data_IF_004697975225
#
_entry.id   IF_004697975225
#
_cell.length_a   1.000
_cell.length_b   1.000
_cell.length_c   1.000
_cell.angle_alpha   90.00
_cell.angle_beta   90.00
_cell.angle_gamma   90.00
#
_symmetry.space_group_name_H-M   'P 1'
#
loop_
_entity.id
_entity.type
_entity.pdbx_description
1 polymer ?
#
# COMPACT_ATOMS: atom_id res chain seq x y z
N UNK A 1 -20.71 -3.25 -1.02
CA UNK A 1 -21.25 -3.31 -2.24
C UNK A 1 -22.17 -2.09 -3.03
N UNK A 2 -22.07 -1.36 -4.23
CA UNK A 2 -22.89 -0.56 -4.75
C UNK A 2 -22.73 -0.87 -6.48
N UNK A 3 -24.39 -1.30 -7.06
CA UNK A 3 -24.49 -1.32 -8.77
C UNK A 3 -23.96 -0.19 -8.97
N UNK A 4 -23.63 -0.57 -10.87
CA UNK A 4 -23.51 0.49 -11.62
C UNK A 4 -24.85 0.78 -12.34
N UNK A 5 -25.24 1.94 -12.03
CA UNK A 5 -26.82 2.44 -12.47
C UNK A 5 -26.90 2.52 -13.65
N UNK A 6 -25.10 3.03 -14.56
CA UNK A 6 -25.26 3.05 -15.85
C UNK A 6 -24.89 1.71 -16.78
N UNK A 7 -25.62 1.31 -18.32
CA UNK A 7 -25.46 0.25 -18.48
C UNK A 7 -24.20 -0.39 -19.52
N UNK A 8 -24.23 1.43 -19.82
CA UNK A 8 -22.69 1.60 -20.55
C UNK A 8 -21.22 1.16 -20.23
N UNK A 9 -21.30 1.73 -18.87
CA UNK A 9 -20.60 1.49 -17.56
C UNK A 9 -19.91 0.02 -17.19
N UNK A 10 -21.09 0.00 -16.75
CA UNK A 10 -21.26 -1.84 -17.09
C UNK A 10 -20.89 -2.92 -17.87
N UNK A 11 -21.49 -2.42 -18.81
CA UNK A 11 -20.88 -3.72 -20.14
C UNK A 11 -19.19 -3.05 -20.45
N UNK A 12 -18.80 -1.92 -20.68
CA UNK A 12 -17.31 -1.79 -20.10
C UNK A 12 -16.67 -2.66 -19.45
N UNK A 13 -17.24 -2.78 -17.96
CA UNK A 13 -16.72 -3.47 -17.24
C UNK A 13 -16.46 -4.91 -17.34
N UNK A 14 -17.41 -5.28 -17.44
CA UNK A 14 -17.47 -6.53 -17.95
C UNK A 14 -16.61 -7.01 -19.48
N UNK A 15 -16.60 -6.51 -20.42
CA UNK A 15 -15.93 -6.46 -21.59
C UNK A 15 -14.06 -6.47 -21.02
N UNK A 16 -14.00 -5.76 -19.60
CA UNK A 16 -12.36 -6.06 -19.52
C UNK A 16 -12.27 -6.88 -18.28
N UNK A 17 -13.39 -7.64 -17.78
CA UNK A 17 -13.11 -8.85 -17.11
C UNK A 17 -13.34 -7.99 -15.49
N UNK A 18 -13.69 -6.55 -15.37
CA UNK A 18 -14.15 -6.32 -14.41
C UNK A 18 -15.36 -6.35 -13.28
N UNK A 19 -15.82 -6.37 -12.45
CA UNK A 19 -16.84 -6.42 -11.27
C UNK A 19 -17.63 -5.80 -11.98
N UNK A 20 -18.62 -5.85 -12.16
CA UNK A 20 -20.08 -4.97 -12.05
C UNK A 20 -20.86 -3.76 -11.43
N UNK A 21 -19.64 -3.95 -10.21
CA UNK A 21 -19.93 -3.38 -9.16
C UNK A 21 -19.29 -2.32 -8.52
N UNK A 22 -19.28 -1.75 -7.84
CA UNK A 22 -18.54 -0.80 -6.75
C UNK A 22 -18.18 -1.22 -5.68
N UNK A 23 -16.84 -1.55 -5.13
CA UNK A 23 -16.72 -1.89 -4.01
C UNK A 23 -16.45 -0.68 -3.17
N UNK A 24 -16.67 -0.56 -1.49
CA UNK A 24 -16.49 0.76 -0.96
C UNK A 24 -16.32 -0.09 0.64
N UNK A 25 -15.23 0.75 0.89
CA UNK A 25 -14.95 0.08 2.29
C UNK A 25 -15.42 1.03 3.55
N UNK A 26 -16.37 1.03 4.50
CA UNK A 26 -16.85 1.89 4.85
C UNK A 26 -16.19 2.05 6.19
N UNK A 27 -15.72 3.37 6.81
CA UNK A 27 -14.63 3.93 7.51
C UNK A 27 -15.36 5.06 8.95
N UNK A 28 -15.07 5.16 9.81
CA UNK A 28 -15.19 6.06 10.60
C UNK A 28 -13.90 7.06 10.71
N UNK A 29 -14.06 8.39 9.78
CA UNK A 29 -12.57 9.40 10.18
C UNK A 29 -12.35 9.67 11.40
N UNK A 30 -11.36 9.93 11.72
CA UNK A 30 -10.33 10.40 12.67
C UNK A 30 -10.82 12.30 12.48
N UNK A 31 -10.73 12.63 13.41
CA UNK A 31 -10.65 14.32 13.63
C UNK A 31 -11.67 15.02 13.21
N UNK A 32 -13.07 14.67 13.07
CA UNK A 32 -14.54 15.00 12.89
C UNK A 32 -14.50 15.03 11.62
N UNK A 33 -14.01 13.68 10.76
CA UNK A 33 -13.98 13.85 8.80
C UNK A 33 -15.36 12.69 9.03
N UNK A 34 -16.03 12.19 10.12
CA UNK A 34 -17.31 11.57 9.82
C UNK A 34 -17.09 10.50 8.78
N UNK A 35 -18.45 9.54 8.78
CA UNK A 35 -18.50 8.36 8.46
C UNK A 35 -18.23 8.46 6.85
N UNK A 36 -17.07 7.91 6.42
CA UNK A 36 -16.71 8.01 4.91
C UNK A 36 -16.93 6.42 4.54
N UNK A 37 -16.78 6.36 2.94
CA UNK A 37 -16.23 5.13 2.15
C UNK A 37 -15.49 5.65 1.17
N UNK A 38 -14.12 4.09 1.26
CA UNK A 38 -12.90 4.33 0.79
C UNK A 38 -13.66 3.63 -0.51
N UNK A 39 -13.30 4.06 -1.53
CA UNK A 39 -13.65 2.82 -2.78
C UNK A 39 -12.46 2.55 -3.61
N UNK A 40 -12.80 1.22 -3.88
CA UNK A 40 -11.59 0.26 -3.80
C UNK A 40 -11.68 0.49 -5.74
N UNK A 41 -10.54 0.44 -6.40
CA UNK A 41 -9.95 0.39 -7.79
C UNK A 41 -10.98 -1.15 -8.41
N UNK A 42 -11.07 -0.74 -9.01
CA UNK A 42 -12.22 -2.25 -9.98
C UNK A 42 -10.97 -3.30 -9.88
N UNK A 43 -10.02 -3.35 -10.62
CA UNK A 43 -8.71 -4.51 -10.26
C UNK A 43 -8.47 -4.71 -9.29
N UNK A 44 -8.60 -4.29 -8.22
CA UNK A 44 -8.31 -4.50 -6.86
C UNK A 44 -9.57 -5.34 -5.95
N UNK A 45 -10.79 -5.06 -6.82
CA UNK A 45 -11.63 -5.51 -6.20
C UNK A 45 -11.41 -7.15 -5.45
N UNK A 46 -11.27 -8.09 -6.80
CA UNK A 46 -10.97 -9.67 -6.39
C UNK A 46 -10.33 -9.72 -5.52
N UNK A 47 -9.20 -8.63 -5.18
CA UNK A 47 -8.34 -9.30 -4.09
C UNK A 47 -8.88 -8.56 -2.68
N UNK A 48 -9.66 -7.84 -2.57
CA UNK A 48 -10.01 -7.28 -1.26
C UNK A 48 -10.97 -8.19 -0.91
N UNK A 49 -12.03 -8.91 -1.93
CA UNK A 49 -12.87 -9.80 -1.42
C UNK A 49 -11.75 -11.61 -1.28
N UNK A 50 -11.10 -11.65 -1.80
CA UNK A 50 -10.44 -12.91 -1.60
C UNK A 50 -9.52 -12.58 0.09
N UNK A 51 -9.04 -11.76 0.18
CA UNK A 51 -8.25 -11.06 1.46
C UNK A 51 -9.35 -11.05 2.69
N UNK A 52 -10.52 -10.61 2.15
CA UNK A 52 -12.16 -10.65 3.59
C UNK A 52 -12.64 -12.17 3.58
N UNK A 53 -12.34 -13.50 2.20
CA UNK A 53 -13.23 -14.82 2.32
C UNK A 53 -11.51 -14.95 3.35
N UNK A 54 -10.47 -15.49 3.21
CA UNK A 54 -9.45 -15.88 3.32
C UNK A 54 -9.50 -15.77 4.74
N UNK A 55 -9.69 -14.25 5.38
CA UNK A 55 -9.21 -13.92 6.55
C UNK A 55 -10.36 -14.32 7.44
N UNK A 56 -12.13 -14.56 7.07
CA UNK A 56 -13.00 -14.70 7.82
C UNK A 56 -13.29 -16.72 7.82
N UNK A 57 -12.29 -17.14 6.88
CA UNK A 57 -12.09 -18.40 6.91
C UNK A 57 -11.05 -18.91 8.20
N UNK A 58 -10.07 -18.47 8.38
CA UNK A 58 -8.54 -18.38 9.16
C UNK A 58 -9.41 -18.20 10.54
N UNK A 59 -9.78 -17.07 10.54
CA UNK A 59 -10.33 -17.10 11.68
C UNK A 59 -11.77 -17.41 12.27
N UNK A 60 -12.21 -18.49 11.38
CA UNK A 60 -13.58 -18.74 11.73
C UNK A 60 -13.85 -20.00 13.15
N UNK A 61 -12.60 -20.74 13.71
CA UNK A 61 -12.52 -21.03 14.69
C UNK A 61 -12.42 -20.40 15.94
N UNK A 62 -11.80 -18.97 15.71
CA UNK A 62 -11.76 -18.22 16.97
C UNK A 62 -13.00 -17.09 17.17
N UNK A 63 -13.73 -16.79 16.09
CA UNK A 63 -15.08 -16.79 15.99
C UNK A 63 -16.00 -17.77 16.69
N UNK A 64 -16.10 -18.49 16.54
CA UNK A 64 -16.67 -19.56 17.08
C UNK A 64 -16.97 -19.98 18.68
N UNK A 65 -15.67 -19.77 19.14
CA UNK A 65 -15.12 -19.98 20.62
C UNK A 65 -15.66 -18.64 21.20
N UNK A 66 -15.36 -17.32 20.17
CA UNK A 66 -16.01 -15.99 20.71
C UNK A 66 -17.86 -15.92 21.02
N UNK A 67 -18.45 -16.75 20.27
CA UNK A 67 -19.79 -17.02 20.13
C UNK A 67 -19.71 -17.61 20.96
N UNK A 68 -19.52 -18.95 21.50
CA UNK A 68 -19.50 -19.94 22.99
C UNK A 68 -19.67 -19.40 24.00
N UNK A 69 -18.88 -18.51 24.27
CA UNK A 69 -18.52 -17.68 25.29
C UNK A 69 -19.52 -16.47 25.47
N UNK A 70 -20.24 -16.04 24.52
CA UNK A 70 -20.99 -15.10 24.86
C UNK A 70 -22.07 -15.28 24.89
N UNK A 71 -22.72 -16.45 24.52
CA UNK A 71 -23.90 -17.43 24.71
C UNK A 71 -23.98 -18.01 26.37
N UNK A 72 -22.94 -18.25 27.14
CA UNK A 72 -22.78 -18.53 28.22
C UNK A 72 -22.41 -16.85 29.03
N UNK A 73 -23.07 -15.96 28.39
CA UNK A 73 -22.48 -14.27 28.92
C UNK A 73 -21.24 -14.47 29.19
N UNK A 74 -20.39 -14.90 29.45
CA UNK A 74 -19.00 -15.11 29.65
C UNK A 74 -18.38 -15.68 31.42
N UNK A 75 -19.68 -16.00 31.58
CA UNK A 75 -19.62 -16.73 32.90
C UNK A 75 -18.55 -17.57 33.54
N UNK A 76 -17.96 -18.30 32.50
CA UNK A 76 -16.73 -19.61 32.25
C UNK A 76 -15.85 -19.04 30.62
N UNK A 77 -14.79 -19.19 30.92
CA UNK A 77 -13.65 -18.92 29.80
C UNK A 77 -13.21 -20.25 29.37
N UNK A 78 -14.00 -21.58 30.05
CA UNK A 78 -12.99 -22.56 29.06
C UNK A 78 -13.54 -22.77 27.56
N UNK A 79 -12.13 -23.35 27.06
CA UNK A 79 -12.75 -23.54 25.50
C UNK A 79 -14.18 -24.98 25.75
N UNK A 80 -14.93 -24.83 24.58
CA UNK A 80 -16.04 -25.77 24.46
C UNK A 80 -15.75 -27.16 24.40
N UNK A 81 -14.43 -27.48 24.24
CA UNK A 81 -13.82 -29.05 23.89
C UNK A 81 -13.62 -29.21 25.64
N UNK A 82 -13.08 -28.48 26.35
CA UNK A 82 -12.53 -28.62 27.86
C UNK A 82 -14.10 -28.67 28.85
N UNK A 83 -14.58 -27.74 28.54
CA UNK A 83 -16.10 -27.37 29.35
C UNK A 83 -17.05 -29.14 29.34
N UNK A 84 -16.73 -29.54 28.06
CA UNK A 84 -17.66 -30.68 27.43
C UNK A 84 -17.21 -32.34 28.30
N UNK A 85 -15.90 -32.16 28.44
CA UNK A 85 -14.94 -33.34 29.36
C UNK A 85 -15.47 -33.70 30.17
N UNK A 86 -15.76 -34.75 30.99
CA UNK A 86 -16.23 -35.63 32.49
C UNK A 86 -15.11 -34.82 33.73
N UNK A 87 -15.73 -34.49 34.85
CA UNK A 87 -15.11 -34.42 36.20
C UNK A 87 -14.28 -32.96 36.06
N UNK A 88 -13.73 -32.61 36.64
CA UNK A 88 -13.12 -31.11 37.42
C UNK A 88 -11.76 -31.11 37.00
N UNK A 89 -11.42 -31.92 36.44
CA UNK A 89 -9.51 -32.12 35.94
C UNK A 89 -9.72 -32.58 34.85
N UNK A 90 -8.27 -31.50 34.25
CA UNK A 90 -7.98 -31.69 32.85
C UNK A 90 -6.73 -32.30 32.64
N UNK A 91 -6.47 -32.96 32.07
CA UNK A 91 -5.00 -33.64 31.65
C UNK A 91 -4.22 -32.51 30.62
N UNK A 92 -2.59 -32.29 30.96
CA UNK A 92 -1.77 -31.46 30.31
C UNK A 92 -1.65 -31.46 29.09
N UNK A 93 -2.53 -32.62 27.97
CA UNK A 93 -2.28 -32.01 26.88
C UNK A 93 -3.50 -32.36 26.29
N UNK A 94 -5.00 -32.05 27.19
CA UNK A 94 -5.98 -31.18 26.31
C UNK A 94 -5.99 -30.15 26.55
N UNK A 95 -4.74 -29.60 27.82
CA UNK A 95 -4.66 -28.17 27.69
C UNK A 95 -3.92 -27.81 26.47
N UNK A 96 -2.60 -28.42 26.48
CA UNK A 96 -1.80 -28.21 25.12
C UNK A 96 -2.67 -27.91 24.08
N UNK A 97 -3.88 -29.03 23.73
CA UNK A 97 -4.68 -29.23 22.93
C UNK A 97 -5.45 -27.75 22.24
N UNK A 98 -5.99 -27.51 23.42
CA UNK A 98 -7.24 -26.74 23.65
C UNK A 98 -7.16 -25.23 23.89
N UNK A 99 -6.13 -24.60 24.91
CA UNK A 99 -6.09 -24.03 25.32
C UNK A 99 -4.56 -22.84 25.31
N UNK A 100 -3.71 -23.85 24.55
CA UNK A 100 -2.44 -23.46 23.97
C UNK A 100 -1.69 -23.61 22.68
N UNK A 101 -0.74 -23.15 22.14
CA UNK A 101 -0.69 -23.85 20.67
C UNK A 101 1.44 -23.17 20.95
N UNK A 102 2.08 -24.24 20.38
CA UNK A 102 3.68 -24.12 20.43
C UNK A 102 3.83 -23.73 19.05
N UNK A 103 4.38 -22.80 17.91
CA UNK A 103 5.07 -22.48 17.23
C UNK A 103 6.40 -22.87 16.65
N UNK A 104 6.70 -23.61 18.06
CA UNK A 104 8.07 -24.31 17.87
C UNK A 104 7.98 -25.73 17.50
N UNK A 105 8.05 -26.37 16.61
CA UNK A 105 7.95 -27.98 15.84
C UNK A 105 8.70 -28.79 16.98
N UNK A 106 10.59 -28.34 16.94
CA UNK A 106 11.95 -28.78 17.27
C UNK A 106 11.51 -29.72 18.21
N UNK A 107 10.84 -29.78 19.55
CA UNK A 107 10.64 -30.24 20.69
C UNK A 107 9.80 -31.44 20.77
N UNK A 108 8.64 -31.78 19.72
CA UNK A 108 7.96 -32.70 20.19
C UNK A 108 6.69 -32.53 21.43
N UNK A 109 6.10 -33.72 21.21
CA UNK A 109 4.44 -33.29 22.87
C UNK A 109 5.84 -33.34 23.90
N UNK A 110 6.80 -33.54 24.22
CA UNK A 110 7.27 -33.53 25.57
C UNK A 110 7.96 -32.17 25.69
N UNK A 111 8.60 -30.70 24.65
CA UNK A 111 8.61 -30.13 25.00
C UNK A 111 7.31 -29.07 24.25
N UNK A 112 6.28 -29.45 24.01
CA UNK A 112 4.65 -28.53 24.32
C UNK A 112 4.78 -28.57 25.60
N UNK A 113 4.07 -30.00 26.62
CA UNK A 113 4.22 -30.12 27.36
C UNK A 113 4.49 -29.26 28.78
N UNK A 114 6.27 -29.44 28.28
CA UNK A 114 7.46 -28.44 29.29
C UNK A 114 7.06 -26.89 29.16
N UNK A 115 6.67 -26.26 28.03
CA UNK A 115 6.18 -24.83 27.51
C UNK A 115 5.14 -24.67 28.75
N UNK A 116 4.06 -25.28 28.15
CA UNK A 116 2.59 -25.10 28.39
C UNK A 116 2.70 -25.11 30.11
N UNK A 117 3.26 -25.99 30.77
CA UNK A 117 3.23 -26.30 31.98
C UNK A 117 4.34 -24.92 33.04
N UNK A 118 5.24 -25.30 32.18
CA UNK A 118 6.13 -23.73 32.37
C UNK A 118 5.03 -22.19 32.53
N UNK A 119 4.39 -21.73 31.62
CA UNK A 119 3.27 -20.90 31.48
C UNK A 119 3.00 -20.98 32.49
N UNK A 120 2.01 -22.14 32.88
CA UNK A 120 0.80 -21.58 33.76
C UNK A 120 1.71 -21.78 35.02
N UNK A 121 2.26 -22.70 35.48
CA UNK A 121 3.32 -22.43 37.02
C UNK A 121 4.42 -20.70 36.84
N UNK A 122 4.52 -20.18 35.66
CA UNK A 122 4.61 -18.46 35.88
C UNK A 122 2.99 -17.24 36.13
N UNK A 123 2.23 -18.23 35.60
CA UNK A 123 0.97 -17.01 36.15
C UNK A 123 0.27 -17.36 37.39
N UNK A 124 1.10 -18.77 38.21
CA UNK A 124 0.21 -19.18 39.47
C UNK A 124 -0.44 -20.38 39.27
N UNK A 125 -0.63 -20.81 38.19
CA UNK A 125 -1.65 -22.36 37.99
C UNK A 125 -0.47 -23.22 38.43
N UNK A 126 -1.17 -23.75 39.49
CA UNK A 126 -0.28 -25.12 40.05
C UNK A 126 -0.88 -26.29 39.77
N UNK A 127 -0.76 -27.44 39.07
CA UNK A 127 -1.04 -29.18 38.80
C UNK A 127 -1.82 -29.34 39.98
N UNK A 128 -3.17 -30.06 39.68
CA UNK A 128 -4.30 -30.27 40.66
C UNK A 128 -3.54 -31.81 41.36
N UNK A 129 -3.21 -32.65 40.18
CA UNK A 129 -2.67 -33.98 40.63
C UNK A 129 -1.65 -34.24 39.63
N UNK A 130 -0.22 -34.87 40.02
CA UNK A 130 0.72 -35.79 39.23
C UNK A 130 0.73 -37.34 39.51
N UNK A 131 0.05 -37.86 38.42
CA UNK A 131 0.76 -39.29 38.45
C UNK A 131 1.60 -39.94 37.84
N UNK A 132 2.81 -40.03 38.64
CA UNK A 132 4.04 -40.79 37.77
C UNK A 132 3.72 -42.58 36.86
N UNK A 133 3.81 -42.32 35.66
CA UNK A 133 3.80 -43.15 34.34
C UNK A 133 5.50 -43.54 34.54
N UNK A 134 5.01 -45.06 33.30
CA UNK A 134 6.27 -45.59 33.28
C UNK A 134 7.10 -44.68 31.98
N UNK A 135 8.54 -45.12 32.84
CA UNK A 135 9.79 -44.43 31.72
C UNK A 135 9.68 -43.02 32.20
N UNK A 136 9.91 -42.41 33.13
CA UNK A 136 9.98 -41.14 33.64
C UNK A 136 8.64 -40.40 32.87
N UNK A 137 7.38 -40.55 32.51
CA UNK A 137 6.44 -40.15 32.30
C UNK A 137 5.09 -39.74 33.31
N UNK A 138 4.80 -38.71 33.77
CA UNK A 138 4.24 -38.25 34.42
C UNK A 138 2.59 -37.46 33.84
N UNK A 139 1.71 -38.27 34.01
CA UNK A 139 0.21 -37.46 33.93
C UNK A 139 -0.23 -36.11 34.93
N UNK A 140 -0.13 -35.29 34.02
CA UNK A 140 -0.43 -34.38 34.59
C UNK A 140 -1.74 -33.64 34.59
N UNK A 141 -2.66 -32.97 35.90
CA UNK A 141 -3.83 -32.57 35.85
C UNK A 141 -3.80 -31.47 36.64
N UNK A 142 -4.88 -30.55 35.83
CA UNK A 142 -5.01 -29.17 36.24
C UNK A 142 -6.44 -29.23 36.50
N UNK A 143 -7.04 -27.76 37.59
CA UNK A 143 -8.37 -27.59 37.81
C UNK A 143 -8.99 -26.98 36.72
N UNK A 144 -10.16 -27.41 36.69
CA UNK A 144 -10.81 -26.32 35.21
C UNK A 144 -11.24 -25.20 36.00
N UNK A 145 -11.26 -25.14 37.15
CA UNK A 145 -11.96 -24.14 38.53
C UNK A 145 -10.37 -22.72 37.88
N UNK A 146 -9.27 -23.39 37.83
CA UNK A 146 -7.81 -22.60 38.01
C UNK A 146 -7.16 -22.24 36.45
N UNK A 147 -7.69 -22.76 35.39
CA UNK A 147 -7.61 -22.85 33.87
C UNK A 147 -8.51 -21.80 33.54
N UNK A 148 -9.87 -21.83 34.41
CA UNK A 148 -10.75 -20.29 33.94
C UNK A 148 -10.31 -19.54 34.22
N UNK A 149 -9.90 -19.15 35.59
CA UNK A 149 -9.44 -18.08 35.94
C UNK A 149 -8.18 -17.21 35.17
N UNK A 150 -7.39 -18.61 34.72
CA UNK A 150 -6.12 -18.07 34.06
C UNK A 150 -6.62 -17.23 33.21
N UNK A 151 -7.22 -18.18 32.28
CA UNK A 151 -7.93 -17.90 31.14
C UNK A 151 -8.80 -16.34 30.73
N UNK A 152 -9.39 -15.71 32.08
CA UNK A 152 -9.68 -14.42 32.34
C UNK A 152 -9.19 -13.48 32.81
N UNK A 153 -8.35 -13.78 33.14
CA UNK A 153 -6.83 -13.06 33.88
C UNK A 153 -6.37 -12.48 32.38
N UNK A 154 -6.11 -13.00 31.57
CA UNK A 154 -5.02 -12.97 29.91
C UNK A 154 -6.35 -12.13 29.64
N UNK A 155 -7.52 -12.49 29.23
CA UNK A 155 -8.55 -11.65 28.60
C UNK A 155 -8.63 -10.16 28.85
N UNK A 156 -7.66 -9.61 30.31
CA UNK A 156 -7.48 -8.38 30.67
C UNK A 156 -8.52 -7.60 30.77
N UNK A 157 -10.06 -8.45 31.41
CA UNK A 157 -11.45 -7.30 31.16
C UNK A 157 -11.52 -6.86 32.33
N UNK A 158 -11.55 -5.39 32.38
CA UNK A 158 -11.79 -4.93 33.54
C UNK A 158 -13.29 -4.91 33.86
N UNK A 159 -14.23 -5.11 34.72
CA UNK A 159 -15.52 -5.39 35.35
C UNK A 159 -16.17 -4.17 34.99
N UNK A 160 -15.88 -3.06 33.99
CA UNK A 160 -16.70 -1.85 34.08
C UNK A 160 -17.12 -2.21 32.35
N UNK A 161 -16.68 -2.68 31.67
CA UNK A 161 -17.28 -2.73 30.09
C UNK A 161 -17.94 -4.47 29.69
N UNK A 162 -18.49 -4.48 28.79
CA UNK A 162 -19.36 -5.86 28.62
C UNK A 162 -18.01 -6.53 28.09
N UNK A 163 -17.96 -7.75 28.58
CA UNK A 163 -16.46 -8.38 27.70
C UNK A 163 -16.39 -8.22 26.51
N UNK A 164 -15.60 -8.80 25.76
CA UNK A 164 -14.80 -8.58 24.42
C UNK A 164 -15.62 -8.18 23.74
N UNK A 165 -15.62 -6.23 24.31
CA UNK A 165 -16.38 -5.42 23.29
C UNK A 165 -15.48 -4.06 22.84
N UNK A 166 -15.21 -3.88 22.03
CA UNK A 166 -14.82 -3.06 21.41
C UNK A 166 -15.51 -1.19 21.54
N UNK A 167 -15.36 -0.58 22.14
CA UNK A 167 -16.21 0.76 22.34
C UNK A 167 -15.27 1.78 22.22
N UNK A 168 -15.74 2.86 20.89
CA UNK A 168 -15.31 4.23 21.07
C UNK A 168 -16.22 4.96 21.00
N UNK A 169 -16.05 6.48 21.07
CA UNK A 169 -16.87 7.67 20.40
C UNK A 169 -16.44 8.27 19.71
N UNK A 170 -17.21 8.66 18.76
CA UNK A 170 -16.43 9.80 17.80
C UNK A 170 -18.12 10.93 17.36
N UNK A 171 -18.01 12.29 17.23
CA UNK A 171 -18.58 13.23 16.70
C UNK A 171 -20.02 12.89 17.74
N UNK A 172 -19.69 12.53 19.07
CA UNK A 172 -20.93 12.11 20.00
C UNK A 172 -21.26 10.84 19.69
N UNK A 173 -21.81 10.08 18.87
CA UNK A 173 -21.83 8.95 18.65
C UNK A 173 -21.06 8.37 19.10
N UNK A 174 -22.00 7.02 20.29
CA UNK A 174 -21.01 5.81 20.60
C UNK A 174 -21.19 4.48 19.39
N UNK A 175 -19.93 3.81 19.03
CA UNK A 175 -19.93 2.69 18.72
C UNK A 175 -19.65 1.67 19.69
N UNK A 176 -20.02 0.47 19.23
CA UNK A 176 -19.61 -0.29 20.07
C UNK A 176 -20.39 -1.62 19.02
N UNK A 177 -18.99 -2.66 19.22
CA UNK A 177 -18.81 -3.77 18.13
C UNK A 177 -18.19 -5.22 18.93
N UNK A 178 -19.01 -5.69 18.97
CA UNK A 178 -18.18 -7.52 19.25
C UNK A 178 -17.09 -7.74 19.03
N UNK A 179 -16.36 -8.48 19.66
CA UNK A 179 -14.88 -9.02 19.03
C UNK A 179 -14.98 -10.00 17.83
N UNK A 180 -16.21 -11.32 17.87
CA UNK A 180 -16.59 -11.67 16.86
C UNK A 180 -17.00 -11.15 15.15
N UNK A 181 -17.32 -10.04 15.32
CA UNK A 181 -17.63 -9.31 14.63
C UNK A 181 -16.52 -8.26 14.22
N UNK A 182 -15.48 -8.42 14.39
CA UNK A 182 -13.93 -7.62 14.26
C UNK A 182 -13.60 -8.85 13.08
N UNK A 183 -13.06 -8.19 11.69
CA UNK A 183 -12.73 -8.70 11.00
C UNK A 183 -11.08 -9.44 10.93
N UNK A 184 -10.58 -8.96 12.06
CA UNK A 184 -8.87 -9.20 12.15
C UNK A 184 -9.02 -9.63 13.93
N UNK A 185 -8.69 -10.69 13.67
CA UNK A 185 -8.74 -11.24 15.49
C UNK A 185 -7.54 -12.12 15.27
N UNK A 186 -6.69 -12.49 16.25
CA UNK A 186 -5.70 -13.29 16.61
C UNK A 186 -5.96 -13.96 17.77
N UNK A 187 -5.19 -15.76 18.28
CA UNK A 187 -5.12 -15.68 19.50
C UNK A 187 -3.76 -14.92 20.03
N UNK A 188 -3.67 -14.90 21.51
CA UNK A 188 -2.74 -13.72 21.88
C UNK A 188 -1.40 -14.46 21.99
N UNK A 189 -0.57 -14.05 21.69
CA UNK A 189 0.98 -14.60 21.61
C UNK A 189 1.16 -15.53 19.88
N UNK A 190 0.04 -15.52 19.49
CA UNK A 190 0.11 -16.12 17.91
C UNK A 190 1.60 -15.22 17.27
N UNK A 191 1.37 -13.79 16.88
CA UNK A 191 2.06 -13.22 16.09
C UNK A 191 3.31 -12.95 16.83
N UNK A 192 3.62 -13.51 17.69
CA UNK A 192 4.69 -12.95 17.98
C UNK A 192 6.19 -14.07 17.13
N UNK A 193 6.95 -13.50 16.53
CA UNK A 193 7.97 -13.66 15.72
C UNK A 193 8.97 -14.56 16.76
N UNK A 194 9.46 -13.92 17.90
CA UNK A 194 10.29 -14.86 18.52
C UNK A 194 9.81 -15.47 19.95
N UNK A 195 8.18 -15.23 20.24
CA UNK A 195 8.08 -15.92 21.39
C UNK A 195 7.12 -17.39 20.78
N UNK A 196 7.46 -18.40 21.68
CA UNK A 196 6.89 -19.59 20.81
C UNK A 196 5.36 -20.46 21.36
N UNK A 197 5.05 -19.25 21.90
CA UNK A 197 3.50 -19.65 22.43
C UNK A 197 2.65 -18.99 22.91
N UNK A 198 1.40 -19.51 21.98
CA UNK A 198 0.13 -19.11 21.79
C UNK A 198 -0.73 -19.25 22.80
N UNK A 199 -2.13 -18.52 22.84
CA UNK A 199 -3.03 -19.11 24.04
C UNK A 199 -4.80 -18.77 22.83
N UNK A 200 -5.28 -19.88 22.76
CA UNK A 200 -5.79 -20.46 21.50
C UNK A 200 -7.24 -19.98 22.05
N UNK A 201 -7.05 -20.05 23.90
CA UNK A 201 -8.72 -19.67 24.89
C UNK A 201 -8.55 -18.05 24.70
N UNK A 202 -7.62 -17.45 24.11
CA UNK A 202 -7.33 -16.25 24.02
C UNK A 202 -7.54 -15.42 23.04
N UNK A 203 -8.84 -15.17 22.54
CA UNK A 203 -8.95 -14.14 21.60
C UNK A 203 -8.61 -13.04 21.87
N UNK A 204 -8.32 -11.82 21.02
CA UNK A 204 -7.99 -10.57 20.73
C UNK A 204 -7.54 -10.08 19.53
N UNK A 205 -8.28 -8.59 19.41
CA UNK A 205 -8.22 -7.82 18.14
C UNK A 205 -7.24 -7.76 17.90
N UNK A 206 -7.19 -7.53 16.65
CA UNK A 206 -5.86 -6.95 15.94
C UNK A 206 -5.32 -5.56 16.14
N UNK A 207 -4.54 -4.84 16.60
CA UNK A 207 -3.75 -3.77 16.97
C UNK A 207 -2.89 -2.97 16.23
N UNK A 208 -2.65 -1.70 16.00
CA UNK A 208 -2.01 -1.18 15.12
C UNK A 208 -0.19 -1.31 15.93
N UNK A 209 -0.34 -1.29 17.20
CA UNK A 209 0.59 -1.75 17.98
C UNK A 209 1.30 -2.66 17.62
N UNK A 210 0.60 -3.74 17.17
CA UNK A 210 0.79 -5.61 16.79
C UNK A 210 1.26 -5.55 15.37
N UNK A 211 1.13 -4.28 14.57
CA UNK A 211 1.22 -4.02 13.22
C UNK A 211 2.72 -3.26 13.16
N UNK A 212 2.88 -2.11 13.87
CA UNK A 212 4.21 -1.72 14.45
C UNK A 212 5.65 -2.43 14.18
N UNK A 213 4.91 -3.35 15.59
CA UNK A 213 6.39 -4.60 16.20
C UNK A 213 6.56 -5.89 14.78
N UNK A 214 5.75 -6.23 13.97
CA UNK A 214 5.59 -6.61 13.26
C UNK A 214 6.60 -5.74 11.96
N UNK A 215 6.43 -4.56 11.77
CA UNK A 215 7.20 -4.10 10.71
C UNK A 215 8.43 -3.17 11.23
N UNK A 216 8.56 -3.68 12.40
CA UNK A 216 10.00 -3.67 13.24
C UNK A 216 10.45 -2.15 13.42
N UNK A 217 9.04 -1.08 13.88
CA UNK A 217 8.95 -0.07 14.71
C UNK A 217 9.62 0.25 15.91
N UNK A 218 9.16 -1.18 16.54
CA UNK A 218 9.04 -1.45 18.28
C UNK A 218 10.52 -2.11 18.61
N UNK A 219 11.00 -3.24 17.77
CA UNK A 219 12.07 -4.46 18.07
C UNK A 219 12.47 -4.41 16.92
N UNK A 220 14.09 -4.35 16.78
CA UNK A 220 14.57 -4.31 15.22
C UNK A 220 14.60 -6.17 15.37
N UNK A 221 14.99 -6.91 16.00
CA UNK A 221 15.14 -8.63 15.46
C UNK A 221 14.05 -9.17 15.89
N UNK A 222 12.98 -8.35 16.37
CA UNK A 222 11.69 -9.63 16.15
C UNK A 222 10.29 -8.62 15.30
N UNK A 223 11.19 -8.34 14.32
CA UNK A 223 10.27 -8.22 12.99
C UNK A 223 10.32 -9.15 11.45
N UNK A 224 9.43 -9.01 10.39
CA UNK A 224 9.25 -9.69 9.56
C UNK A 224 10.64 -9.68 8.67
N UNK A 225 10.94 -8.32 8.65
CA UNK A 225 12.57 -7.91 7.84
C UNK A 225 13.52 -8.56 8.47
N UNK A 226 13.88 -8.50 9.88
CA UNK A 226 15.01 -9.67 10.41
C UNK A 226 14.61 -10.91 10.14
N UNK A 227 13.43 -11.17 10.50
CA UNK A 227 13.33 -13.20 10.34
C UNK A 227 13.68 -13.20 8.59
N UNK A 228 13.78 -12.65 7.44
CA UNK A 228 14.06 -13.04 6.31
C UNK A 228 15.35 -12.56 5.96
N UNK A 229 16.04 -11.54 6.74
CA UNK A 229 17.29 -10.64 6.95
C UNK A 229 17.12 -10.29 6.11
N UNK A 230 16.10 -9.07 5.64
CA UNK A 230 16.28 -7.86 4.68
C UNK A 230 16.43 -6.76 5.86
N UNK A 231 17.70 -6.52 5.03
CA UNK A 231 18.87 -5.26 5.47
C UNK A 231 19.02 -4.68 4.90
N UNK A 232 19.03 -2.65 5.43
CA UNK A 232 20.02 -2.06 4.51
C UNK A 232 21.12 -2.17 4.63
N UNK A 233 21.66 -1.22 3.59
CA UNK A 233 23.35 -0.98 3.41
C UNK A 233 23.97 -0.91 4.49
N UNK A 234 23.75 -0.74 5.27
CA UNK A 234 24.35 -0.03 6.84
C UNK A 234 24.30 -1.65 7.55
N UNK A 235 24.06 -3.07 7.22
CA UNK A 235 23.37 -4.19 7.78
C UNK A 235 22.65 -3.98 8.76
N UNK A 236 21.76 -3.14 8.94
CA UNK A 236 20.40 -3.06 10.33
C UNK A 236 19.53 -3.29 9.27
N UNK A 237 18.20 -4.33 10.22
CA UNK A 237 16.79 -5.02 9.49
C UNK A 237 16.15 -3.24 8.72
N UNK A 238 15.49 -3.55 8.36
CA UNK A 238 14.58 -2.63 7.18
C UNK A 238 13.59 -2.41 8.09
N UNK A 239 12.89 -1.37 8.28
CA UNK A 239 11.23 -0.83 9.20
C UNK A 239 10.65 -0.11 8.39
N UNK A 240 9.45 -0.15 9.18
CA UNK A 240 8.34 0.05 7.43
C UNK A 240 7.42 1.15 9.16
N UNK A 241 7.13 2.32 8.92
CA UNK A 241 5.66 2.34 9.46
C UNK A 241 4.24 2.63 9.19
N UNK A 242 3.53 2.37 9.76
CA UNK A 242 2.03 1.59 9.63
C UNK A 242 1.45 2.86 8.60
N UNK A 243 1.57 4.08 8.30
CA UNK A 243 1.63 5.29 7.42
C UNK A 243 2.19 5.14 6.56
N UNK A 244 3.85 4.70 6.44
CA UNK A 244 4.62 4.41 5.11
C UNK A 244 3.86 4.53 3.48
N UNK A 245 2.78 3.08 3.67
CA UNK A 245 1.81 2.93 2.35
C UNK A 245 1.17 4.29 1.94
N UNK A 246 -0.04 4.86 2.91
CA UNK A 246 -0.23 5.88 2.25
C UNK A 246 0.28 7.05 1.76
N UNK A 247 1.94 7.22 2.52
CA UNK A 247 2.75 8.69 2.15
C UNK A 247 3.06 8.43 0.68
N UNK A 248 2.99 6.86 0.20
CA UNK A 248 3.69 6.69 -1.19
C UNK A 248 2.63 6.76 -2.24
N UNK A 249 1.19 6.20 -1.82
CA UNK A 249 0.10 6.73 -2.38
C UNK A 249 0.26 7.68 -2.54
N UNK A 250 0.12 8.79 -1.93
CA UNK A 250 0.28 10.06 -1.86
C UNK A 250 1.03 10.82 -3.17
N UNK A 251 2.34 10.33 -2.80
CA UNK A 251 3.58 11.04 -3.62
C UNK A 251 3.43 10.11 -5.00
N UNK A 252 2.78 8.95 -5.13
CA UNK A 252 2.46 8.74 -6.47
C UNK A 252 1.32 9.02 -7.39
N UNK A 253 0.31 9.64 -6.67
CA UNK A 253 -1.03 10.75 -7.15
C UNK A 253 -0.23 11.91 -7.56
N UNK A 254 0.88 12.55 -6.46
CA UNK A 254 1.55 13.63 -6.67
C UNK A 254 1.90 13.75 -8.12
N UNK A 255 2.97 12.44 -8.24
CA UNK A 255 3.50 12.07 -9.40
C UNK A 255 3.39 11.98 -10.87
N UNK A 256 1.75 11.49 -10.19
CA UNK A 256 0.99 11.32 -11.88
C UNK A 256 0.03 12.49 -11.57
N UNK A 257 0.83 13.81 -11.45
CA UNK A 257 0.07 14.69 -11.45
C UNK A 257 -1.46 15.24 -11.47
N UNK A 258 -1.96 14.63 -10.20
CA UNK A 258 -3.41 14.46 -9.69
C UNK A 258 -3.74 15.45 -9.46
N UNK A 259 -5.06 15.81 -9.54
CA UNK A 259 -4.97 17.88 -9.35
C UNK A 259 -5.35 17.58 -7.72
N UNK A 260 -4.95 18.89 -7.07
CA UNK A 260 -4.57 18.73 -5.34
C UNK A 260 -6.30 18.39 -4.92
N UNK A 261 -6.86 18.79 -5.24
CA UNK A 261 -8.40 18.61 -4.79
C UNK A 261 -9.04 16.86 -4.91
N UNK A 262 -8.70 16.36 -5.87
CA UNK A 262 -8.76 15.17 -6.28
C UNK A 262 -8.01 14.27 -5.52
N UNK A 263 -6.45 14.15 -5.49
CA UNK A 263 -5.83 13.76 -4.07
C UNK A 263 -6.12 13.84 -2.91
N UNK A 264 -6.55 14.94 -2.67
CA UNK A 264 -7.05 15.01 -1.15
C UNK A 264 -8.79 14.37 -0.86
N UNK A 265 -9.50 14.18 -1.86
CA UNK A 265 -10.76 13.13 -2.02
C UNK A 265 -10.45 11.68 -1.82
N UNK A 266 -9.14 11.36 -2.63
CA UNK A 266 -8.96 10.07 -2.89
C UNK A 266 -8.24 9.60 -1.79
N UNK A 267 -7.15 10.43 -0.35
CA UNK A 267 -6.54 9.94 0.41
C UNK A 267 -7.60 10.87 1.89
N UNK A 268 -8.65 10.76 1.57
CA UNK A 268 -9.98 11.50 2.56
C UNK A 268 -9.90 12.37 3.23
N UNK A 269 -8.82 13.45 2.81
CA UNK A 269 -8.93 14.55 3.36
C UNK A 269 -9.73 15.56 3.49
N UNK A 270 -9.91 16.53 4.49
CA UNK A 270 -11.02 17.57 4.28
C UNK A 270 -10.55 19.21 3.72
N UNK A 271 -8.97 19.29 4.39
CA UNK A 271 -7.88 20.39 3.94
C UNK A 271 -7.05 19.76 2.91
N UNK A 272 -6.99 20.51 1.95
CA UNK A 272 -6.44 20.25 0.76
C UNK A 272 -4.83 20.84 1.28
N UNK A 273 -4.73 21.87 2.22
CA UNK A 273 -3.75 21.97 2.28
C UNK A 273 -2.25 20.80 2.55
N UNK A 274 -2.77 20.46 3.58
CA UNK A 274 -2.51 18.65 3.87
C UNK A 274 -1.26 17.89 2.69
N UNK A 275 -2.00 18.24 1.26
CA UNK A 275 -1.30 17.78 0.42
C UNK A 275 0.22 17.98 0.01
N UNK A 276 0.34 19.88 0.63
CA UNK A 276 1.79 20.60 0.14
C UNK A 276 2.65 19.60 1.10
N UNK A 277 2.66 19.45 2.07
CA UNK A 277 4.30 18.55 2.89
C UNK A 277 4.63 17.74 1.92
N UNK A 278 4.24 16.90 1.52
CA UNK A 278 4.28 15.35 0.26
C UNK A 278 5.01 15.83 -1.31
N UNK A 279 4.40 16.80 -1.49
CA UNK A 279 4.97 17.41 -3.14
C UNK A 279 6.57 17.25 -3.24
N UNK A 280 7.00 17.86 -1.86
CA UNK A 280 8.92 17.98 -2.18
C UNK A 280 9.18 17.09 -2.49
N UNK A 281 8.85 15.48 -1.79
CA UNK A 281 9.35 14.37 -1.55
C UNK A 281 9.17 13.74 -3.04
N UNK A 282 7.73 14.00 -4.07
CA UNK A 282 7.86 13.28 -4.82
C UNK A 282 8.98 14.41 -6.22
N UNK A 283 8.88 15.68 -6.01
CA UNK A 283 9.95 16.22 -7.16
C UNK A 283 11.30 15.70 -6.63
N UNK A 284 11.80 14.98 -4.96
CA UNK A 284 13.21 14.80 -4.72
C UNK A 284 13.43 12.85 -5.55
N UNK A 285 12.12 12.66 -5.48
CA UNK A 285 12.09 11.13 -6.35
C UNK A 285 12.39 10.91 -7.74
N UNK A 286 11.13 12.24 -8.42
CA UNK A 286 11.17 12.45 -10.07
C UNK A 286 12.99 13.20 -10.06
N UNK A 287 13.73 13.44 -9.74
CA UNK A 287 15.33 14.15 -9.54
C UNK A 287 16.03 13.07 -9.30
N UNK A 288 15.82 11.67 -8.68
CA UNK A 288 16.93 10.28 -8.35
C UNK A 288 16.13 9.84 -9.50
N UNK A 289 15.10 9.61 -10.23
CA UNK A 289 15.04 8.30 -11.35
C UNK A 289 15.32 8.89 -12.31
N UNK A 290 15.23 10.44 -12.87
CA UNK A 290 15.59 10.65 -13.78
C UNK A 290 17.26 10.76 -13.80
N UNK A 291 17.95 10.65 -12.55
CA UNK A 291 19.47 10.52 -12.48
C UNK A 291 19.81 9.17 -13.03
N UNK A 292 19.23 7.91 -13.30
CA UNK A 292 19.41 6.67 -12.56
C UNK A 292 19.17 5.72 -14.28
N UNK A 293 19.14 6.85 -15.23
CA UNK A 293 19.42 6.23 -16.55
C UNK A 293 20.51 6.66 -17.34
N UNK A 294 21.56 5.64 -17.34
CA UNK A 294 22.80 6.14 -17.78
C UNK A 294 22.27 5.84 -19.31
N UNK A 295 22.49 7.18 -19.97
CA UNK A 295 22.42 7.58 -21.38
C UNK A 295 24.11 6.82 -21.68
N UNK A 296 24.50 5.29 -21.86
CA UNK A 296 25.55 5.02 -22.72
C UNK A 296 25.71 5.87 -23.56
N UNK A 297 26.45 6.80 -23.68
CA UNK A 297 27.43 7.56 -25.30
C UNK A 297 27.66 5.94 -25.93
N UNK A 298 26.86 6.24 -27.37
CA UNK A 298 27.41 5.39 -28.72
C UNK A 298 27.94 6.04 -29.19
N UNK A 299 29.35 5.85 -28.97
CA UNK A 299 30.22 5.80 -30.10
C UNK A 299 31.84 5.99 -29.31
N UNK A 300 32.86 4.67 -29.22
CA UNK A 300 34.36 5.12 -29.40
C UNK A 300 34.70 6.39 -30.56
N UNK A 301 35.23 6.88 -30.29
CA UNK A 301 36.20 7.64 -30.85
C UNK A 301 36.88 9.02 -30.51
N UNK A 302 37.30 9.55 -29.43
CA UNK A 302 38.30 10.18 -30.03
C UNK A 302 39.29 10.22 -28.28
N UNK A 303 40.60 9.87 -28.68
CA UNK A 303 41.55 10.12 -27.73
C UNK A 303 41.83 11.55 -27.47
N UNK A 304 42.22 11.07 -25.62
CA UNK A 304 43.18 12.58 -24.98
C UNK A 304 43.98 13.41 -25.76
N UNK A 305 43.58 14.49 -25.61
CA UNK A 305 44.21 15.69 -24.99
C UNK A 305 43.99 16.67 -24.16
N UNK A 306 44.69 17.24 -23.24
CA UNK A 306 44.11 18.40 -22.32
C UNK A 306 44.70 20.01 -22.63
N UNK A 307 43.18 20.67 -22.41
CA UNK A 307 43.78 21.93 -22.08
C UNK A 307 42.53 23.01 -22.23
N UNK A 308 42.27 24.18 -21.67
CA UNK A 308 42.21 25.20 -21.61
C UNK A 308 40.64 26.08 -21.22
N UNK A 309 40.22 26.48 -20.54
CA UNK A 309 39.07 26.99 -20.35
C UNK A 309 39.07 28.38 -21.23
N UNK A 310 37.94 28.32 -21.59
CA UNK A 310 36.90 29.41 -22.04
C UNK A 310 35.50 28.93 -22.42
N UNK A 311 34.64 28.83 -21.28
CA UNK A 311 33.32 28.66 -21.49
C UNK A 311 32.62 29.60 -22.25
N UNK A 312 32.40 28.77 -23.57
CA UNK A 312 31.54 29.78 -24.12
C UNK A 312 29.81 30.03 -23.89
N UNK A 313 29.65 31.03 -23.83
CA UNK A 313 27.76 31.62 -23.12
C UNK A 313 27.28 30.75 -24.04
N UNK A 314 25.94 30.28 -23.13
CA UNK A 314 25.19 29.75 -24.26
C UNK A 314 24.78 30.18 -25.56
N UNK A 315 24.69 31.84 -25.25
CA UNK A 315 24.35 32.72 -26.57
C UNK A 315 25.44 32.80 -27.58
N UNK A 316 26.34 32.61 -27.41
CA UNK A 316 27.44 32.25 -28.46
C UNK A 316 27.40 30.67 -29.04
N UNK A 317 27.44 29.85 -28.35
CA UNK A 317 26.92 28.56 -28.94
C UNK A 317 25.52 28.83 -29.97
N UNK A 318 24.32 29.42 -29.21
CA UNK A 318 23.19 29.64 -30.54
C UNK A 318 23.68 30.99 -31.62
N UNK A 319 24.86 31.32 -31.25
CA UNK A 319 24.74 32.37 -32.51
C UNK A 319 25.49 31.34 -33.21
N UNK A 320 26.81 30.56 -33.18
CA UNK A 320 27.23 29.90 -34.12
C UNK A 320 26.36 28.55 -34.42
N UNK A 321 25.24 28.07 -34.15
CA UNK A 321 25.10 26.54 -34.41
C UNK A 321 23.67 27.36 -34.99
N UNK A 322 22.78 28.53 -35.22
CA UNK A 322 21.09 28.31 -35.60
C UNK A 322 20.98 27.70 -36.48
N UNK A 323 20.69 26.55 -36.67
CA UNK A 323 20.61 25.83 -37.20
C UNK A 323 18.83 25.67 -37.05
N UNK A 324 17.81 26.42 -37.71
CA UNK A 324 16.25 25.95 -37.58
C UNK A 324 16.31 24.34 -38.46
N UNK A 325 15.73 22.97 -37.57
CA UNK A 325 14.99 22.17 -37.83
C UNK A 325 14.54 22.12 -38.46
N UNK A 326 14.02 21.31 -39.39
CA UNK A 326 12.97 21.24 -40.65
C UNK A 326 12.56 19.62 -40.60
N UNK A 327 11.29 19.38 -39.99
CA UNK A 327 10.83 17.91 -40.85
C UNK A 327 10.18 17.80 -41.57
N UNK A 328 10.19 16.47 -42.26
CA UNK A 328 9.57 17.02 -43.79
C UNK A 328 8.35 16.88 -44.04
N UNK A 329 7.32 16.18 -42.78
CA UNK A 329 6.03 16.06 -42.94
C UNK A 329 5.28 17.07 -42.09
N UNK A 330 5.50 17.90 -41.33
CA UNK A 330 5.68 19.02 -40.18
C UNK A 330 5.37 20.51 -41.28
N UNK A 331 4.08 21.35 -41.42
CA UNK A 331 4.18 22.62 -41.77
C UNK A 331 5.14 23.54 -41.23
N UNK A 332 5.62 24.31 -42.71
CA UNK A 332 6.98 25.36 -41.94
C UNK A 332 6.27 26.10 -40.89
N UNK A 333 5.14 26.46 -40.67
CA UNK A 333 4.55 27.00 -39.33
C UNK A 333 4.92 26.80 -38.37
N UNK A 334 4.38 25.41 -38.14
CA UNK A 334 4.84 24.54 -37.10
C UNK A 334 6.33 23.79 -36.33
N UNK A 335 6.77 24.06 -37.54
CA UNK A 335 8.36 24.11 -37.54
C UNK A 335 9.19 25.03 -37.07
N UNK A 336 8.52 26.23 -37.51
CA UNK A 336 9.04 27.74 -37.37
C UNK A 336 8.54 27.91 -35.58
N UNK A 337 7.08 27.23 -35.25
CA UNK A 337 6.66 27.70 -33.93
C UNK A 337 7.12 26.79 -32.75
N UNK A 338 7.91 25.33 -33.55
CA UNK A 338 8.28 24.80 -32.32
C UNK A 338 9.70 24.83 -31.93
N UNK A 339 10.10 24.89 -33.20
CA UNK A 339 11.70 25.55 -33.58
C UNK A 339 11.89 26.98 -32.25
N UNK A 340 11.30 27.84 -32.42
CA UNK A 340 11.26 29.05 -32.13
C UNK A 340 10.69 28.99 -30.72
N UNK A 341 9.59 28.39 -30.30
CA UNK A 341 8.49 28.33 -28.83
C UNK A 341 7.37 29.23 -29.05
N UNK A 342 6.97 29.33 -29.98
CA UNK A 342 5.78 30.82 -30.46
C UNK A 342 4.53 29.79 -30.21
N UNK A 343 4.36 29.15 -29.66
CA UNK A 343 2.63 28.38 -29.43
C UNK A 343 1.87 29.29 -28.76
N UNK A 344 0.45 29.51 -29.64
CA UNK A 344 -0.28 30.74 -29.03
C UNK A 344 -1.11 30.17 -28.17
N UNK A 345 -2.00 28.69 -28.41
CA UNK A 345 -3.25 28.15 -27.55
C UNK A 345 -3.05 26.73 -27.63
N UNK A 346 -3.45 26.25 -26.53
CA UNK A 346 -3.52 24.90 -27.01
C UNK A 346 -4.46 24.05 -28.24
N UNK A 347 -4.90 24.52 -29.06
CA UNK A 347 -5.26 24.43 -29.90
C UNK A 347 -4.26 24.03 -31.68
N UNK A 348 -2.83 25.24 -31.28
CA UNK A 348 -1.48 25.18 -31.96
C UNK A 348 -1.00 23.78 -31.23
N UNK A 349 -1.12 23.59 -29.90
CA UNK A 349 -0.13 22.33 -29.38
C UNK A 349 -0.36 20.75 -29.65
N UNK A 350 -2.39 21.22 -29.76
CA UNK A 350 -2.63 19.58 -30.26
C UNK A 350 -2.88 19.36 -31.96
N UNK A 351 -2.42 20.76 -32.64
CA UNK A 351 -2.16 20.60 -34.25
C UNK A 351 -1.03 19.82 -34.07
N UNK A 352 0.15 20.44 -33.83
CA UNK A 352 1.42 19.78 -33.38
C UNK A 352 1.43 18.49 -33.36
N UNK A 353 0.97 18.33 -32.01
CA UNK A 353 1.19 16.70 -31.66
C UNK A 353 0.76 15.37 -32.64
N UNK A 354 -0.77 16.08 -33.12
CA UNK A 354 -1.07 15.17 -34.12
C UNK A 354 -0.48 15.39 -35.34
N UNK A 355 -0.08 16.49 -35.76
CA UNK A 355 0.70 16.35 -37.19
C UNK A 355 2.36 15.84 -37.00
N UNK A 356 2.88 15.59 -35.99
CA UNK A 356 4.04 14.98 -35.00
C UNK A 356 3.93 13.40 -35.40
N UNK A 357 2.79 12.91 -35.27
CA UNK A 357 2.72 11.23 -35.52
C UNK A 357 3.31 10.67 -36.75
N UNK A 358 2.96 11.41 -37.77
CA UNK A 358 3.74 11.28 -39.20
C UNK A 358 5.38 11.05 -38.65
N UNK A 359 5.92 11.53 -37.76
CA UNK A 359 7.25 11.99 -37.96
C UNK A 359 7.73 11.01 -36.78
N UNK A 360 6.88 9.92 -35.88
CA UNK A 360 7.16 9.01 -35.30
C UNK A 360 7.09 9.79 -33.60
N UNK A 361 6.77 10.71 -33.25
CA UNK A 361 6.79 11.25 -31.90
C UNK A 361 5.37 11.11 -31.64
N UNK A 362 5.78 10.91 -29.83
CA UNK A 362 4.34 10.33 -29.55
C UNK A 362 3.27 9.19 -29.86
N UNK A 363 4.34 7.85 -30.12
CA UNK A 363 3.82 6.76 -30.56
C UNK A 363 2.58 6.07 -29.64
N UNK A 364 2.74 6.33 -28.57
CA UNK A 364 1.47 5.64 -27.23
C UNK A 364 0.49 6.53 -27.87
N UNK A 365 0.97 7.73 -28.06
CA UNK A 365 -0.45 8.69 -28.27
C UNK A 365 -1.20 8.51 -29.80
N UNK A 366 -0.41 8.29 -31.01
CA UNK A 366 -0.93 8.05 -32.36
C UNK A 366 -1.58 6.41 -31.90
N UNK A 367 -0.78 5.51 -31.20
CA UNK A 367 -1.78 4.35 -30.94
C UNK A 367 -2.54 4.11 -30.68
N UNK A 368 -3.16 5.12 -29.04
CA UNK A 368 -4.37 5.55 -28.73
C UNK A 368 -5.29 6.39 -29.95
N UNK A 369 -5.21 7.17 -30.50
CA UNK A 369 -6.09 8.15 -31.21
C UNK A 369 -6.47 7.09 -32.41
N UNK A 370 -5.56 6.33 -33.15
CA UNK A 370 -5.80 5.58 -34.27
C UNK A 370 -7.17 4.57 -33.62
N UNK A 371 -6.84 3.98 -32.63
CA UNK A 371 -7.83 2.89 -31.72
C UNK A 371 -9.07 3.68 -31.37
N UNK A 372 -9.28 4.97 -31.18
CA UNK A 372 -10.03 5.89 -30.54
C UNK A 372 -10.85 6.09 -32.07
N UNK A 373 -10.14 6.77 -33.24
CA UNK A 373 -10.57 6.99 -34.06
C UNK A 373 -11.07 6.01 -34.94
N UNK A 374 -11.19 4.64 -35.17
CA UNK A 374 -11.39 3.52 -35.69
C UNK A 374 -13.07 2.93 -34.65
N UNK A 375 -12.82 3.49 -33.39
CA UNK A 375 -14.20 2.87 -32.72
C UNK A 375 -15.55 3.91 -32.19
N UNK A 376 -14.69 5.04 -32.44
CA UNK A 376 -16.06 6.39 -31.89
C UNK A 376 -15.76 7.67 -32.50
N UNK A 377 -14.89 7.44 -33.79
CA UNK A 377 -14.65 8.47 -34.89
C UNK A 377 -13.58 9.07 -34.40
N UNK A 378 -13.83 10.55 -35.95
CA UNK A 378 -12.52 11.10 -35.40
C UNK A 378 -12.71 12.36 -34.62
N UNK A 379 -13.45 12.62 -34.54
CA UNK A 379 -13.80 13.84 -33.08
C UNK A 379 -13.50 13.41 -31.72
N UNK A 380 -13.90 12.31 -31.58
CA UNK A 380 -13.75 11.98 -29.90
C UNK A 380 -11.82 11.54 -30.07
N UNK A 381 -11.62 11.03 -31.09
CA UNK A 381 -9.87 10.99 -31.25
C UNK A 381 -8.91 12.72 -30.98
N UNK A 382 -9.61 13.78 -31.63
CA UNK A 382 -8.84 14.78 -31.74
C UNK A 382 -9.53 15.35 -30.85
N UNK A 383 -10.42 15.13 -29.75
CA UNK A 383 -10.65 15.19 -28.12
C UNK A 383 -9.79 14.96 -27.59
N UNK A 384 -9.23 13.61 -27.59
CA UNK A 384 -8.26 13.20 -26.84
C UNK A 384 -7.11 13.81 -26.81
N UNK A 385 -6.60 14.01 -28.16
CA UNK A 385 -5.19 14.37 -28.46
C UNK A 385 -5.16 15.73 -27.46
N UNK A 386 -6.85 16.80 -27.76
CA UNK A 386 -6.69 17.69 -26.95
C UNK A 386 -6.42 17.64 -25.24
N UNK A 387 -6.96 16.44 -24.85
CA UNK A 387 -6.28 16.83 -23.50
C UNK A 387 -4.88 16.75 -23.40
N UNK A 388 -4.00 16.17 -24.06
CA UNK A 388 -2.78 16.37 -23.89
C UNK A 388 -2.02 17.89 -24.13
N UNK A 389 -2.88 18.29 -24.90
CA UNK A 389 -2.18 19.80 -25.02
C UNK A 389 -1.87 20.76 -24.10
N UNK A 390 -1.84 20.26 -23.10
CA UNK A 390 -1.20 20.77 -21.89
C UNK A 390 0.57 20.86 -21.43
N UNK A 391 0.92 19.98 -22.46
CA UNK A 391 2.01 19.58 -22.38
C UNK A 391 2.89 20.46 -23.40
N UNK A 392 4.46 21.30 -23.23
CA UNK A 392 4.84 21.94 -24.34
C UNK A 392 5.53 20.70 -25.38
N UNK A 393 5.43 21.57 -26.57
CA UNK A 393 6.54 20.14 -26.93
C UNK A 393 7.69 20.44 -27.90
N UNK A 394 8.76 19.93 -27.56
CA UNK A 394 10.01 20.26 -27.90
C UNK A 394 10.25 19.57 -29.04
N UNK A 395 11.60 19.50 -29.60
CA UNK A 395 11.94 19.02 -30.72
C UNK A 395 12.12 17.35 -30.74
N UNK A 396 12.55 16.81 -29.79
CA UNK A 396 13.05 15.93 -28.41
C UNK A 396 12.17 15.19 -27.37
N UNK A 397 11.25 15.78 -27.13
CA UNK A 397 9.99 15.77 -26.36
C UNK A 397 9.15 16.77 -25.72
N UNK A 398 9.32 16.76 -24.69
CA UNK A 398 7.71 17.67 -24.41
C UNK A 398 8.32 18.23 -22.68
N UNK A 399 8.10 19.09 -22.90
CA UNK A 399 8.30 20.11 -21.73
C UNK A 399 7.04 20.36 -20.71
N UNK A 400 6.85 19.74 -19.46
CA UNK A 400 5.89 19.75 -18.45
C UNK A 400 5.54 20.69 -17.66
N UNK A 401 6.24 22.41 -18.10
CA UNK A 401 5.83 23.07 -17.44
C UNK A 401 5.71 24.22 -18.38
N UNK A 402 4.21 25.18 -18.14
CA UNK A 402 4.08 26.04 -19.15
C UNK A 402 5.10 27.34 -18.81
N UNK A 403 5.87 27.50 -19.88
CA UNK A 403 6.58 28.22 -19.70
C UNK A 403 6.28 29.89 -20.53
N UNK A 404 5.29 29.94 -20.90
CA UNK A 404 4.49 31.23 -21.56
C UNK A 404 4.32 31.96 -20.09
N UNK A 405 3.33 31.31 -19.61
CA UNK A 405 3.42 31.85 -18.00
C UNK A 405 4.46 32.24 -17.04
N UNK A 406 5.08 30.95 -16.86
CA UNK A 406 6.28 31.17 -15.30
C UNK A 406 7.46 31.47 -15.91
N UNK A 407 8.40 31.68 -17.23
CA UNK A 407 9.56 31.32 -18.36
C UNK A 407 9.91 30.17 -17.94
N UNK A 408 11.03 30.08 -18.15
CA UNK A 408 11.91 28.65 -17.81
C UNK A 408 12.97 29.14 -16.67
N UNK A 409 13.12 28.73 -15.98
CA UNK A 409 14.04 29.09 -14.79
C UNK A 409 15.57 28.21 -14.77
N UNK A 410 15.28 27.34 -15.91
CA UNK A 410 16.97 26.68 -16.36
C UNK A 410 16.82 26.76 -18.05
N UNK A 411 16.60 28.20 -18.76
CA UNK A 411 16.92 28.62 -19.82
C UNK A 411 17.00 27.59 -20.89
N UNK A 412 16.20 26.96 -20.81
CA UNK A 412 16.17 26.53 -21.84
C UNK A 412 17.26 24.80 -21.57
N UNK A 413 17.49 24.48 -20.76
CA UNK A 413 18.77 23.51 -20.96
C UNK A 413 18.82 22.28 -21.71
N UNK A 414 17.45 21.99 -22.20
CA UNK A 414 16.73 20.85 -22.79
C UNK A 414 16.92 21.12 -24.24
N UNK A 415 17.17 22.25 -25.18
CA UNK A 415 17.68 22.68 -26.27
C UNK A 415 19.19 22.27 -26.23
N UNK A 416 20.29 22.04 -25.62
CA UNK A 416 21.52 21.77 -25.26
C UNK A 416 21.78 20.16 -25.09
N UNK A 417 20.71 19.63 -25.10
CA UNK A 417 20.71 18.19 -24.23
C UNK A 417 21.18 18.00 -23.20
N UNK A 418 21.34 19.25 -21.95
CA UNK A 418 21.55 19.21 -20.79
C UNK A 418 20.34 18.96 -19.94
N UNK A 419 20.59 17.86 -18.78
CA UNK A 419 19.34 17.96 -17.97
C UNK A 419 18.78 18.97 -17.88
N UNK A 420 17.47 18.25 -17.90
CA UNK A 420 16.03 19.40 -17.01
C UNK A 420 15.07 18.76 -16.50
N UNK A 421 14.33 19.48 -15.56
CA UNK A 421 13.66 18.54 -14.88
C UNK A 421 12.20 18.51 -14.94
N UNK A 422 12.18 19.56 -15.64
CA UNK A 422 10.96 19.30 -16.69
C UNK A 422 10.58 18.99 -18.03
N UNK A 423 11.60 18.28 -18.40
CA UNK A 423 11.67 17.58 -19.58
C UNK A 423 11.54 16.54 -19.82
N UNK A 424 10.32 15.55 -20.52
CA UNK A 424 10.16 14.58 -20.31
C UNK A 424 10.38 14.43 -21.96
N UNK A 425 11.45 13.06 -21.95
CA UNK A 425 11.55 12.40 -23.68
C UNK A 425 10.09 11.47 -23.42
N UNK A 426 9.40 11.97 -24.69
CA UNK A 426 8.31 10.82 -25.12
C UNK A 426 8.48 10.57 -26.28
N UNK A 427 9.04 9.34 -26.32
CA UNK A 427 9.83 8.89 -27.42
C UNK A 427 11.26 8.39 -27.43
N UNK A 428 11.78 7.15 -27.78
CA UNK A 428 13.03 6.67 -27.03
C UNK A 428 13.88 7.04 -28.17
N UNK A 429 14.78 7.47 -27.58
CA UNK A 429 16.35 8.08 -28.85
C UNK A 429 16.90 6.74 -29.04
N UNK A 430 16.71 6.39 -30.31
CA UNK A 430 17.72 5.27 -30.75
C UNK A 430 18.69 6.37 -31.39
#
# INVERSE_FOLDING_TARGET
KRQIDDPALCKRFQDKGLPDYFLGIRYVGVKGAGERTHWVEPLAVPLVESIFSTVKMLTAPIRSHLTYLRAKSFADYLPQAISNMPGEQVELDDVVKYITQTTSSFRGRAGQRDKTSKALSKRGVLPAQEIPGPKNSKAIYYSKTDLNHYIKTEFGLTNANEPCTHAWMENGKRYQVNYEDLLFLHEKGSLALKRTLALLATPIPFTNTLMNKFLGNVEPDGSVFSKYQLLEEDGTSTRMRTHIPRHNINTFLAIAEISDHLQAMLMGRVDITQNQHYQHLALAGRRKAASLMPLQPISTALTATPYSSSVATPLDIVKQTGQLAATEHMAMDNTIKANLHTFDDRDDVARFIEASFADGLFEDVAAAFEEIRTAEGPEQASAMVARHAVLYPLKFGSCMREVNLWGCPYRLKCQSAAFCEHFTLTGRMD
#
